data_IF_898803632755
#
_entry.id   IF_898803632755
#
_cell.length_a   1.000
_cell.length_b   1.000
_cell.length_c   1.000
_cell.angle_alpha   90.00
_cell.angle_beta   90.00
_cell.angle_gamma   90.00
#
_symmetry.space_group_name_H-M   'P 1'
#
loop_
_entity.id
_entity.type
_entity.pdbx_description
1 polymer ?
#
# COMPACT_ATOMS: atom_id res chain seq x y z
N UNK A 1 -0.17 24.56 4.33
CA UNK A 1 1.27 24.65 3.49
C UNK A 1 1.51 23.26 3.98
N UNK A 2 0.70 22.38 3.80
CA UNK A 2 0.51 20.82 3.85
C UNK A 2 2.12 20.24 2.98
N UNK A 3 3.02 19.52 3.86
CA UNK A 3 4.10 18.62 2.82
C UNK A 3 4.32 18.95 1.58
N UNK A 4 5.66 18.75 1.86
CA UNK A 4 6.81 19.58 0.74
C UNK A 4 6.56 19.81 -0.28
N UNK A 5 5.83 20.78 -0.87
CA UNK A 5 5.18 21.23 -2.64
C UNK A 5 6.29 22.48 -2.30
N UNK A 6 7.62 22.39 -3.50
CA UNK A 6 8.23 23.91 -3.61
C UNK A 6 6.98 24.67 -4.58
N UNK A 7 7.40 25.76 -4.34
CA UNK A 7 6.96 27.39 -4.36
C UNK A 7 6.40 27.13 -5.61
N UNK A 8 6.92 26.06 -6.53
CA UNK A 8 6.21 26.20 -8.47
C UNK A 8 5.54 25.03 -7.88
N UNK A 9 5.14 24.30 -7.46
CA UNK A 9 4.20 22.98 -6.77
C UNK A 9 4.67 21.78 -7.01
N UNK A 10 6.02 21.71 -7.67
CA UNK A 10 6.66 19.95 -7.90
C UNK A 10 6.89 19.68 -6.29
N UNK A 11 6.53 18.42 -6.42
CA UNK A 11 6.21 17.13 -5.57
C UNK A 11 7.86 16.67 -5.42
N UNK A 12 8.03 17.11 -4.54
CA UNK A 12 9.90 16.95 -3.87
C UNK A 12 9.80 14.74 -3.50
N UNK A 13 9.75 14.11 -4.77
CA UNK A 13 9.69 12.82 -4.43
C UNK A 13 10.92 12.59 -3.66
N UNK A 14 10.47 11.58 -2.36
CA UNK A 14 11.37 11.17 -1.39
C UNK A 14 13.01 10.64 -1.20
N UNK A 15 13.49 10.91 -0.28
CA UNK A 15 15.01 10.65 -0.64
C UNK A 15 15.61 9.36 -1.46
N UNK A 16 15.19 8.38 -1.56
CA UNK A 16 15.34 6.84 -2.46
C UNK A 16 14.72 7.40 -3.53
N UNK A 17 13.71 7.94 -4.20
CA UNK A 17 13.09 7.95 -5.30
C UNK A 17 12.83 9.12 -6.19
N UNK A 18 13.66 9.28 -6.92
CA UNK A 18 13.58 10.77 -7.72
C UNK A 18 13.26 10.55 -9.15
N UNK A 19 12.99 9.18 -9.26
CA UNK A 19 12.18 8.39 -10.44
C UNK A 19 11.42 7.42 -10.38
N UNK A 20 10.10 7.42 -10.57
CA UNK A 20 9.02 6.03 -10.52
C UNK A 20 9.82 4.79 -10.75
N UNK A 21 10.38 3.76 -9.86
CA UNK A 21 10.65 2.71 -9.98
C UNK A 21 11.01 2.35 -11.29
N UNK A 22 12.23 2.20 -11.62
CA UNK A 22 12.25 1.72 -13.20
C UNK A 22 11.65 0.55 -13.54
N UNK A 23 10.82 0.15 -14.59
CA UNK A 23 10.44 -0.73 -15.09
C UNK A 23 11.64 -1.63 -15.12
N UNK A 24 11.18 -3.12 -14.56
CA UNK A 24 12.31 -3.56 -14.92
C UNK A 24 12.01 -4.58 -16.59
N UNK A 25 13.27 -4.01 -16.93
CA UNK A 25 13.16 -3.67 -18.09
C UNK A 25 13.39 -5.60 -18.83
N UNK A 26 12.63 -6.35 -18.64
CA UNK A 26 12.52 -7.66 -18.80
C UNK A 26 13.22 -8.13 -20.61
N UNK A 27 13.44 -7.21 -21.47
CA UNK A 27 13.50 -7.13 -22.59
C UNK A 27 15.05 -7.67 -22.44
N UNK A 28 15.79 -8.60 -22.32
CA UNK A 28 17.27 -9.24 -22.26
C UNK A 28 17.21 -10.12 -21.42
N UNK A 29 16.02 -10.26 -20.05
CA UNK A 29 16.68 -11.46 -18.81
C UNK A 29 16.41 -12.48 -19.36
N UNK A 30 17.10 -13.18 -20.00
CA UNK A 30 17.54 -14.70 -19.85
C UNK A 30 17.10 -15.61 -18.90
N UNK A 31 16.50 -16.35 -18.48
CA UNK A 31 16.69 -17.38 -17.14
C UNK A 31 17.73 -18.39 -18.55
N UNK A 32 19.14 -17.97 -17.70
CA UNK A 32 20.16 -18.82 -18.03
C UNK A 32 19.47 -19.98 -17.45
N UNK A 33 19.27 -21.23 -18.05
CA UNK A 33 19.25 -22.78 -16.74
C UNK A 33 20.78 -22.71 -16.21
N UNK A 34 20.79 -22.87 -14.99
CA UNK A 34 21.78 -23.58 -13.92
C UNK A 34 21.56 -24.82 -14.60
N UNK A 35 22.72 -25.03 -15.46
CA UNK A 35 23.06 -26.47 -15.92
C UNK A 35 23.06 -25.86 -18.09
N UNK A 36 24.08 -25.94 -18.61
CA UNK A 36 24.32 -25.56 -19.62
C UNK A 36 24.04 -26.46 -20.88
N UNK A 37 23.56 -25.89 -21.88
CA UNK A 37 23.57 -26.37 -23.22
C UNK A 37 24.71 -26.78 -23.62
N UNK A 38 24.83 -27.93 -24.78
CA UNK A 38 26.52 -28.31 -24.64
C UNK A 38 27.18 -28.15 -25.36
N UNK A 39 28.19 -28.05 -24.42
CA UNK A 39 29.59 -27.41 -24.95
C UNK A 39 30.47 -28.35 -25.40
N UNK A 40 30.88 -29.12 -26.16
CA UNK A 40 31.60 -29.96 -26.64
C UNK A 40 33.06 -29.81 -26.12
N UNK A 41 32.88 -30.05 -24.75
CA UNK A 41 34.34 -30.59 -24.12
C UNK A 41 35.52 -31.23 -24.01
N UNK A 42 36.26 -31.04 -24.46
CA UNK A 42 37.32 -32.61 -24.89
C UNK A 42 37.12 -33.40 -24.02
N UNK A 43 37.37 -34.55 -24.21
CA UNK A 43 37.51 -35.72 -23.41
C UNK A 43 38.40 -35.84 -22.83
N UNK A 44 37.80 -35.50 -21.17
CA UNK A 44 38.65 -35.92 -20.07
C UNK A 44 38.30 -37.27 -19.68
N UNK A 45 38.97 -38.36 -19.46
CA UNK A 45 38.88 -39.57 -18.26
C UNK A 45 38.54 -39.25 -17.18
N UNK A 46 37.43 -39.22 -16.37
CA UNK A 46 37.70 -39.82 -15.35
C UNK A 46 35.93 -40.18 -14.43
N UNK A 47 35.99 -42.19 -14.62
CA UNK A 47 34.80 -42.30 -14.84
C UNK A 47 34.99 -42.71 -13.19
N UNK A 48 33.83 -42.48 -12.39
CA UNK A 48 33.38 -43.30 -11.19
C UNK A 48 32.08 -42.77 -10.93
N UNK A 49 30.91 -43.65 -10.68
CA UNK A 49 29.95 -42.81 -9.89
C UNK A 49 30.09 -44.55 -8.95
N UNK A 50 29.83 -44.27 -7.43
CA UNK A 50 29.54 -45.07 -7.00
C UNK A 50 28.04 -45.32 -6.60
N UNK A 51 27.52 -46.59 -6.91
CA UNK A 51 26.00 -47.09 -6.32
C UNK A 51 26.73 -47.79 -5.02
N UNK A 52 25.86 -47.81 -4.41
CA UNK A 52 26.21 -49.16 -3.10
C UNK A 52 25.18 -50.05 -3.79
N UNK A 53 25.83 -51.28 -3.10
CA UNK A 53 25.09 -52.61 -3.20
C UNK A 53 25.71 -52.99 -4.78
N UNK A 54 27.12 -53.95 -4.45
CA UNK A 54 27.00 -54.40 -5.45
C UNK A 54 26.64 -55.90 -6.01
N UNK A 55 26.45 -55.85 -7.60
CA UNK A 55 26.41 -57.31 -8.39
C UNK A 55 26.25 -56.82 -9.64
N UNK A 56 27.48 -57.59 -10.44
CA UNK A 56 27.93 -57.27 -11.96
C UNK A 56 26.76 -58.34 -12.40
N UNK A 57 25.96 -57.99 -13.21
CA UNK A 57 25.46 -58.63 -14.18
C UNK A 57 26.02 -58.42 -15.71
N UNK A 58 25.97 -59.16 -16.91
CA UNK A 58 27.01 -58.66 -17.86
C UNK A 58 25.91 -58.59 -18.79
N UNK A 59 25.76 -57.79 -19.75
CA UNK A 59 24.89 -57.22 -20.98
C UNK A 59 25.56 -58.24 -22.06
N UNK A 60 24.87 -58.94 -22.63
CA UNK A 60 24.17 -59.89 -23.90
C UNK A 60 23.57 -58.95 -24.87
N UNK A 61 24.58 -58.77 -25.96
CA UNK A 61 23.96 -58.25 -27.05
C UNK A 61 22.67 -59.29 -27.38
N UNK A 62 21.45 -58.80 -27.73
CA UNK A 62 20.71 -59.41 -29.05
C UNK A 62 19.46 -59.00 -29.27
N UNK A 63 18.95 -57.81 -29.57
CA UNK A 63 17.48 -58.05 -30.55
C UNK A 63 17.33 -56.80 -31.46
N UNK A 64 16.99 -56.55 -32.30
CA UNK A 64 17.13 -55.63 -33.16
C UNK A 64 14.69 -55.31 -33.15
N UNK A 65 14.31 -54.04 -34.04
CA UNK A 65 13.56 -53.37 -33.56
C UNK A 65 12.08 -53.34 -33.63
N UNK A 66 11.87 -52.77 -32.39
CA UNK A 66 10.35 -52.46 -32.44
C UNK A 66 10.15 -51.22 -32.65
N UNK A 67 9.42 -50.81 -34.23
CA UNK A 67 8.20 -50.17 -34.18
C UNK A 67 8.29 -48.49 -33.67
N UNK A 68 8.81 -47.89 -34.57
CA UNK A 68 8.23 -46.25 -34.72
C UNK A 68 6.68 -46.11 -34.34
N UNK A 69 6.26 -45.62 -32.92
CA UNK A 69 5.24 -44.80 -32.53
C UNK A 69 5.98 -43.70 -31.98
N UNK A 70 5.77 -42.41 -32.91
CA UNK A 70 6.30 -41.12 -32.32
C UNK A 70 5.86 -41.29 -31.01
N UNK A 71 6.53 -41.04 -30.12
CA UNK A 71 6.19 -39.52 -28.49
C UNK A 71 6.29 -38.61 -29.17
N UNK A 72 4.97 -37.97 -29.31
CA UNK A 72 4.43 -36.72 -29.13
C UNK A 72 5.72 -35.93 -28.17
N UNK A 73 6.48 -35.55 -28.55
CA UNK A 73 7.46 -34.63 -27.64
C UNK A 73 6.12 -33.03 -27.46
N UNK A 74 5.37 -33.16 -26.71
CA UNK A 74 4.68 -31.78 -26.27
C UNK A 74 6.06 -30.92 -25.57
N UNK A 75 6.54 -30.32 -26.28
CA UNK A 75 7.35 -29.16 -25.75
C UNK A 75 6.30 -27.93 -26.23
N UNK A 76 6.07 -27.49 -25.33
CA UNK A 76 5.55 -26.39 -24.84
C UNK A 76 5.15 -25.16 -26.20
N UNK A 77 4.45 -24.98 -27.10
CA UNK A 77 3.88 -24.48 -28.18
C UNK A 77 2.88 -23.61 -27.70
N UNK A 78 3.28 -22.76 -27.54
CA UNK A 78 1.65 -21.42 -27.13
C UNK A 78 1.54 -20.87 -28.05
N UNK A 79 0.60 -20.72 -29.20
CA UNK A 79 0.32 -20.05 -30.15
C UNK A 79 -0.34 -18.65 -30.21
N UNK A 80 0.53 -17.91 -29.95
CA UNK A 80 0.35 -16.31 -29.59
C UNK A 80 -0.55 -15.89 -30.82
N UNK A 81 -1.51 -16.31 -31.49
CA UNK A 81 -2.43 -15.46 -32.86
C UNK A 81 -2.36 -14.30 -32.63
N UNK A 82 -2.05 -13.67 -33.86
CA UNK A 82 -1.76 -12.13 -33.91
C UNK A 82 -3.75 -11.50 -34.20
N UNK A 83 -4.40 -11.18 -33.30
CA UNK A 83 -6.28 -10.68 -33.34
C UNK A 83 -7.26 -10.58 -32.54
N UNK A 84 -6.31 -10.61 -31.43
CA UNK A 84 -7.58 -10.47 -30.03
C UNK A 84 -7.60 -8.58 -29.86
N UNK A 85 -7.69 -8.28 -29.48
CA UNK A 85 -8.21 -6.72 -28.57
C UNK A 85 -6.90 -7.06 -27.35
N UNK A 86 -5.93 -5.89 -26.90
CA UNK A 86 -5.72 -6.02 -25.66
C UNK A 86 -6.43 -6.29 -24.41
N UNK A 87 -6.95 -7.32 -24.26
CA UNK A 87 -7.86 -7.72 -23.32
C UNK A 87 -7.66 -6.64 -22.26
N UNK A 88 -8.83 -6.07 -21.17
CA UNK A 88 -8.57 -5.13 -20.49
C UNK A 88 -7.97 -5.86 -18.99
N UNK A 89 -6.42 -5.59 -19.04
CA UNK A 89 -5.29 -6.78 -18.26
C UNK A 89 -5.23 -6.15 -16.61
N UNK A 90 -6.08 -5.53 -16.39
CA UNK A 90 -6.43 -4.98 -15.30
C UNK A 90 -8.01 -4.29 -15.04
N UNK A 91 -8.78 -5.35 -14.69
CA UNK A 91 -10.07 -5.14 -14.27
C UNK A 91 -10.62 -4.25 -13.06
N UNK A 92 -11.46 -3.67 -12.50
CA UNK A 92 -12.35 -3.20 -11.57
C UNK A 92 -11.84 -3.60 -9.86
N UNK A 93 -11.24 -2.86 -8.78
CA UNK A 93 -11.30 -1.57 -9.29
C UNK A 93 -9.89 -1.14 -9.63
N UNK A 94 -9.33 -2.42 -9.87
CA UNK A 94 -6.98 -1.68 -9.67
C UNK A 94 -7.15 -1.17 -10.69
N UNK A 95 -7.77 -1.13 -12.28
CA UNK A 95 -7.77 -0.28 -13.17
C UNK A 95 -7.38 1.32 -12.79
N UNK A 96 -7.79 1.73 -11.62
CA UNK A 96 -8.15 3.09 -11.27
C UNK A 96 -6.67 2.89 -10.80
N UNK A 97 -5.30 2.13 -10.01
CA UNK A 97 -4.32 2.62 -9.54
C UNK A 97 -3.51 2.45 -10.53
N UNK A 98 -3.43 3.86 -11.26
CA UNK A 98 -2.12 4.48 -12.78
C UNK A 98 -1.12 5.55 -11.96
N UNK A 99 0.06 5.62 -12.25
CA UNK A 99 0.95 6.39 -12.45
C UNK A 99 1.30 6.58 -10.41
N UNK A 100 1.74 7.92 -10.47
CA UNK A 100 2.33 7.92 -9.07
C UNK A 100 1.16 8.82 -8.54
N UNK A 101 1.15 8.85 -7.12
CA UNK A 101 0.59 9.62 -6.05
C UNK A 101 1.56 9.88 -4.85
N UNK A 102 0.79 11.29 -4.06
CA UNK A 102 1.60 11.87 -3.10
C UNK A 102 0.67 12.96 -2.32
N UNK A 103 0.88 12.93 -1.07
CA UNK A 103 0.04 13.72 -0.09
C UNK A 103 0.45 13.42 1.42
N UNK A 104 -0.25 13.59 2.34
CA UNK A 104 -0.10 13.52 3.87
C UNK A 104 -1.10 12.73 4.36
N UNK A 105 -0.59 12.38 5.70
CA UNK A 105 -1.06 11.55 6.54
C UNK A 105 -0.56 11.43 7.74
N UNK A 106 -1.10 10.63 8.98
CA UNK A 106 -1.04 10.32 10.09
C UNK A 106 -0.85 9.06 10.53
N UNK A 107 0.43 8.36 10.95
CA UNK A 107 0.89 7.62 11.92
C UNK A 107 1.07 7.62 13.26
N UNK A 108 0.19 6.76 14.15
CA UNK A 108 0.18 6.14 15.29
C UNK A 108 0.78 4.76 15.31
N UNK A 109 1.69 4.64 16.21
CA UNK A 109 2.69 3.47 16.35
C UNK A 109 2.64 3.37 18.16
N UNK A 110 2.73 2.18 18.40
CA UNK A 110 3.50 2.03 20.08
C UNK A 110 4.01 0.94 19.79
N UNK A 111 5.76 1.75 20.40
CA UNK A 111 6.77 0.92 20.47
C UNK A 111 7.16 0.58 22.03
N UNK A 112 7.61 -0.61 22.25
CA UNK A 112 8.16 -0.77 23.65
C UNK A 112 9.45 -0.04 23.92
N UNK A 113 9.55 0.42 25.33
CA UNK A 113 10.31 1.38 25.82
C UNK A 113 11.61 -0.05 26.58
N UNK A 114 12.52 -0.23 26.39
CA UNK A 114 13.46 -1.14 26.85
C UNK A 114 13.46 -0.23 28.26
N UNK A 115 13.25 -1.18 29.64
CA UNK A 115 13.17 -0.66 31.10
C UNK A 115 14.49 -0.35 31.52
N UNK A 116 15.52 0.50 30.71
CA UNK A 116 16.77 0.50 31.13
C UNK A 116 17.40 2.09 30.34
N UNK A 117 16.81 2.32 29.32
CA UNK A 117 16.91 3.78 28.39
C UNK A 117 15.86 4.91 28.56
N UNK A 118 14.80 4.86 29.82
CA UNK A 118 14.28 6.15 29.97
C UNK A 118 14.44 7.02 31.15
N UNK A 119 16.24 7.51 30.58
CA UNK A 119 16.43 8.81 31.58
C UNK A 119 14.86 9.67 32.55
N UNK A 120 15.02 9.60 33.28
CA UNK A 120 13.47 10.05 34.16
C UNK A 120 12.42 10.85 33.10
N UNK A 121 11.87 10.06 32.60
CA UNK A 121 10.32 10.31 31.99
C UNK A 121 9.57 10.09 32.71
N UNK A 122 9.10 10.98 33.58
CA UNK A 122 7.69 11.24 34.29
C UNK A 122 6.25 11.13 34.36
N UNK A 123 6.46 10.07 33.18
CA UNK A 123 5.25 9.57 33.08
C UNK A 123 3.62 8.60 33.81
N UNK A 124 2.70 8.95 34.22
CA UNK A 124 1.76 8.06 34.83
C UNK A 124 1.33 6.89 34.13
N UNK A 125 1.67 6.69 33.21
CA UNK A 125 1.06 5.26 32.50
C UNK A 125 2.42 4.06 32.57
N UNK A 126 2.20 2.69 32.34
CA UNK A 126 3.09 1.77 33.02
C UNK A 126 4.20 2.35 31.79
N UNK A 127 5.55 1.97 32.27
CA UNK A 127 6.53 1.92 31.82
C UNK A 127 7.06 1.02 31.07
N UNK A 128 6.32 0.69 29.86
CA UNK A 128 6.15 -0.20 28.94
C UNK A 128 6.67 -0.06 27.93
N UNK A 129 5.45 0.63 27.11
CA UNK A 129 5.63 1.24 25.87
C UNK A 129 5.63 2.88 25.66
N UNK A 130 5.40 3.34 24.58
CA UNK A 130 5.56 5.21 24.32
C UNK A 130 5.12 4.86 22.87
N UNK A 131 4.17 6.14 22.88
CA UNK A 131 3.02 6.24 21.66
C UNK A 131 4.19 7.24 21.21
N UNK A 132 4.36 6.85 19.48
CA UNK A 132 4.47 7.69 18.27
C UNK A 132 3.54 8.33 17.70
N UNK A 133 3.55 9.31 17.71
CA UNK A 133 2.53 10.34 16.40
C UNK A 133 3.27 10.81 15.80
N UNK A 134 3.23 10.21 13.90
CA UNK A 134 4.07 11.51 13.23
C UNK A 134 2.66 11.63 12.27
N UNK A 135 2.69 13.18 12.25
CA UNK A 135 2.48 13.77 10.67
C UNK A 135 3.51 13.06 9.67
N UNK A 136 2.65 12.75 8.40
CA UNK A 136 3.67 11.80 7.57
C UNK A 136 3.43 12.71 6.18
N UNK A 137 4.29 12.45 5.17
CA UNK A 137 4.18 12.45 3.75
C UNK A 137 4.30 11.43 3.08
N UNK A 138 3.37 11.02 2.01
CA UNK A 138 4.02 9.78 1.19
C UNK A 138 3.29 9.85 0.19
N UNK A 139 4.53 8.77 -1.07
CA UNK A 139 4.68 8.58 -2.18
C UNK A 139 3.97 7.21 -2.26
N UNK A 140 3.30 6.91 -3.41
CA UNK A 140 2.26 5.75 -3.46
C UNK A 140 2.49 5.78 -5.11
N UNK A 141 3.21 4.50 -5.63
CA UNK A 141 4.08 4.30 -7.07
C UNK A 141 2.89 3.33 -7.46
N UNK A 142 2.03 3.31 -8.69
CA UNK A 142 1.92 2.17 -9.51
C UNK A 142 2.36 1.67 -10.71
N UNK A 143 3.17 0.35 -10.80
CA UNK A 143 3.42 0.36 -12.35
C UNK A 143 2.32 -0.39 -13.67
N UNK A 144 3.12 -0.74 -14.30
CA UNK A 144 2.32 -1.21 -15.61
C UNK A 144 1.94 -2.12 -14.88
N UNK A 145 0.64 -2.57 -15.97
CA UNK A 145 0.16 -4.05 -15.40
C UNK A 145 1.21 -5.18 -15.65
N UNK A 146 1.15 -6.10 -15.25
CA UNK A 146 2.01 -7.30 -15.37
C UNK A 146 1.20 -8.24 -16.60
N UNK A 147 0.83 -7.89 -16.88
CA UNK A 147 -0.28 -9.27 -18.28
C UNK A 147 -1.04 -9.93 -17.35
N UNK A 148 -1.37 -11.36 -18.14
CA UNK A 148 -2.20 -12.32 -17.50
C UNK A 148 -0.53 -12.84 -16.66
N UNK A 149 -1.18 -12.99 -15.45
CA UNK A 149 -0.36 -14.04 -14.59
C UNK A 149 -1.20 -15.06 -14.66
N UNK A 150 0.08 -16.71 -14.92
CA UNK A 150 -1.01 -17.59 -15.31
C UNK A 150 -1.00 -18.48 -13.64
N UNK A 151 -1.92 -18.97 -13.17
CA UNK A 151 -2.13 -19.63 -11.63
C UNK A 151 -3.03 -20.99 -12.34
N UNK A 152 -2.44 -22.07 -11.46
CA UNK A 152 -2.87 -23.58 -11.93
C UNK A 152 -3.76 -23.76 -11.38
N UNK A 153 -5.04 -24.43 -11.88
CA UNK A 153 -6.01 -25.26 -11.27
C UNK A 153 -5.66 -26.44 -10.95
N UNK A 154 -6.51 -27.40 -10.19
CA UNK A 154 -5.79 -28.79 -9.90
C UNK A 154 -7.59 -29.33 -9.56
N UNK A 155 -7.87 -30.84 -9.88
CA UNK A 155 -8.95 -31.57 -10.33
C UNK A 155 -10.06 -30.59 -11.19
N UNK A 156 -10.91 -30.19 -10.50
CA UNK A 156 -12.21 -29.90 -11.46
C UNK A 156 -12.01 -28.24 -11.69
N UNK A 157 -11.16 -27.72 -11.17
CA UNK A 157 -10.83 -26.14 -11.43
C UNK A 157 -10.37 -26.06 -12.21
N UNK A 158 -10.87 -24.44 -13.39
CA UNK A 158 -9.47 -24.83 -14.12
C UNK A 158 -8.47 -23.81 -14.14
N UNK A 159 -7.60 -23.97 -14.71
CA UNK A 159 -6.03 -22.73 -14.80
C UNK A 159 -7.04 -21.00 -15.00
N UNK A 160 -6.30 -20.19 -14.16
CA UNK A 160 -7.08 -18.71 -13.94
C UNK A 160 -5.76 -18.01 -14.37
N UNK A 161 -6.13 -17.22 -14.91
CA UNK A 161 -5.31 -15.69 -15.64
C UNK A 161 -5.67 -14.47 -14.49
N UNK A 162 -4.69 -14.22 -13.32
CA UNK A 162 -4.52 -13.16 -12.68
C UNK A 162 -4.02 -12.24 -13.48
N UNK A 163 -4.62 -10.92 -13.05
CA UNK A 163 -4.47 -9.66 -13.06
C UNK A 163 -3.66 -8.68 -12.13
N UNK A 164 -2.53 -8.08 -12.74
CA UNK A 164 -1.98 -7.80 -11.65
C UNK A 164 -1.03 -6.51 -11.63
N UNK A 165 -0.35 -5.72 -10.82
CA UNK A 165 0.29 -4.52 -11.12
C UNK A 165 1.27 -4.51 -9.85
N UNK A 166 2.43 -3.67 -10.61
CA UNK A 166 3.30 -3.58 -8.99
C UNK A 166 3.45 -2.28 -8.42
N UNK A 167 3.44 -2.16 -6.95
CA UNK A 167 3.05 -0.73 -6.68
C UNK A 167 4.88 -0.86 -5.63
N UNK A 168 5.11 0.34 -5.58
CA UNK A 168 6.24 1.12 -4.59
C UNK A 168 4.87 2.40 -3.29
N UNK A 169 5.53 1.59 -2.30
CA UNK A 169 5.00 3.11 -1.31
C UNK A 169 5.91 3.52 -0.68
N UNK A 170 6.54 4.68 0.43
CA UNK A 170 7.40 5.38 0.49
C UNK A 170 6.65 6.45 1.62
N UNK A 171 7.46 6.42 3.20
CA UNK A 171 6.52 7.36 4.17
C UNK A 171 7.75 8.02 4.35
N UNK A 172 7.51 9.29 4.74
CA UNK A 172 8.20 10.18 5.74
C UNK A 172 7.55 11.01 6.78
N UNK A 173 8.59 10.80 7.68
CA UNK A 173 7.90 11.58 9.32
C UNK A 173 8.06 13.40 8.68
N UNK A 174 7.20 13.97 8.73
CA UNK A 174 7.35 15.32 8.71
C UNK A 174 7.62 16.20 9.96
N UNK A 175 7.15 14.88 10.99
CA UNK A 175 6.12 16.03 12.31
C UNK A 175 7.72 17.01 12.95
N UNK A 176 7.27 18.23 12.76
CA UNK A 176 7.96 19.01 13.43
C UNK A 176 7.69 19.90 15.00
N UNK A 177 8.45 19.75 15.92
CA UNK A 177 7.66 20.20 16.98
C UNK A 177 8.20 21.53 17.06
N UNK A 178 8.84 22.05 16.59
CA UNK A 178 9.19 23.53 16.30
C UNK A 178 8.06 24.54 15.89
N UNK A 179 7.15 23.84 15.21
CA UNK A 179 5.91 24.59 14.58
C UNK A 179 4.63 23.99 14.56
N UNK A 180 4.83 23.12 14.98
CA UNK A 180 3.74 21.77 15.17
C UNK A 180 2.81 21.38 14.04
N UNK A 181 3.96 21.32 13.03
CA UNK A 181 3.10 21.48 10.89
C UNK A 181 3.94 20.20 10.91
N UNK A 182 3.70 19.62 9.47
CA UNK A 182 4.47 18.22 9.07
C UNK A 182 5.08 19.26 8.46
N UNK A 183 6.21 20.21 8.85
CA UNK A 183 7.46 20.82 8.38
C UNK A 183 9.26 20.50 8.28
N UNK A 184 8.89 19.52 8.67
CA UNK A 184 9.91 19.15 8.99
C UNK A 184 11.34 19.14 7.52
N UNK A 185 12.33 19.64 8.08
CA UNK A 185 13.37 19.76 6.63
C UNK A 185 13.34 18.19 6.36
N UNK A 186 13.27 17.46 5.12
CA UNK A 186 13.27 16.10 4.46
C UNK A 186 14.46 15.63 4.82
N UNK A 187 15.97 16.07 4.91
CA UNK A 187 17.12 15.68 4.97
C UNK A 187 18.00 16.45 6.11
N UNK A 188 16.77 16.17 7.37
CA UNK A 188 16.86 15.35 8.91
C UNK A 188 16.89 13.74 9.18
N UNK A 189 17.53 13.45 9.75
CA UNK A 189 18.07 12.46 9.99
C UNK A 189 16.70 11.85 10.98
N UNK A 190 16.09 10.36 10.09
CA UNK A 190 15.13 9.58 10.24
C UNK A 190 14.40 10.17 9.90
N UNK A 191 13.91 10.91 8.73
CA UNK A 191 12.60 11.01 7.84
C UNK A 191 12.30 10.68 7.39
N UNK A 192 12.63 8.88 6.62
CA UNK A 192 12.23 8.26 6.34
C UNK A 192 11.89 6.72 7.12
N UNK A 193 10.67 6.79 7.43
CA UNK A 193 10.25 5.75 8.50
C UNK A 193 9.35 4.23 7.77
N UNK A 194 9.01 4.23 6.60
CA UNK A 194 8.83 3.17 5.83
C UNK A 194 9.02 3.28 4.24
N UNK A 195 9.07 1.69 3.78
CA UNK A 195 9.37 1.33 2.28
C UNK A 195 8.52 0.46 2.14
N UNK A 196 8.06 -0.25 0.78
CA UNK A 196 7.38 -1.08 1.05
C UNK A 196 6.94 -1.30 -0.70
N UNK A 197 7.86 -2.41 -1.01
CA UNK A 197 7.51 -2.43 -2.56
C UNK A 197 6.52 -3.64 -2.20
N UNK A 198 5.30 -4.07 -3.45
CA UNK A 198 3.86 -4.81 -3.34
C UNK A 198 3.82 -5.17 -4.54
N UNK A 199 2.96 -5.74 -4.92
CA UNK A 199 1.73 -6.44 -6.15
C UNK A 199 0.82 -6.48 -5.46
N UNK A 200 0.02 -5.32 -6.35
CA UNK A 200 -1.96 -6.01 -6.13
C UNK A 200 -2.08 -6.72 -7.37
N UNK A 201 -3.07 -7.69 -6.61
CA UNK A 201 -3.13 -8.56 -7.72
C UNK A 201 -5.35 -8.76 -7.89
N UNK A 202 -5.91 -8.89 -8.99
CA UNK A 202 -7.00 -9.01 -9.16
C UNK A 202 -7.03 -10.59 -9.08
N UNK A 203 -7.74 -11.29 -9.03
CA UNK A 203 -7.68 -12.98 -8.43
C UNK A 203 -9.16 -13.09 -8.95
N UNK A 204 -9.69 -13.89 -10.19
CA UNK A 204 -10.63 -14.24 -10.62
C UNK A 204 -11.64 -15.32 -9.88
N UNK A 205 -12.70 -15.63 -9.76
CA UNK A 205 -13.77 -16.12 -9.22
C UNK A 205 -13.52 -17.64 -9.33
N UNK A 206 -12.73 -18.69 -8.03
CA UNK A 206 -13.13 -19.54 -8.08
C UNK A 206 -14.05 -20.48 -7.79
N UNK A 207 -14.30 -21.69 -7.89
CA UNK A 207 -15.30 -22.45 -7.61
C UNK A 207 -16.07 -22.64 -6.09
N UNK A 208 -14.77 -22.08 -5.29
CA UNK A 208 -14.87 -22.29 -3.73
C UNK A 208 -15.28 -20.61 -3.24
N UNK A 209 -15.22 -19.67 -3.83
CA UNK A 209 -14.76 -18.25 -3.30
C UNK A 209 -16.50 -17.75 -3.90
N UNK A 210 -17.31 -18.85 -3.87
CA UNK A 210 -18.90 -18.41 -4.02
C UNK A 210 -19.25 -17.63 -5.26
N UNK A 211 -18.71 -17.53 -6.44
CA UNK A 211 -18.19 -17.16 -7.55
C UNK A 211 -17.57 -15.45 -7.88
N UNK A 212 -17.41 -14.59 -6.86
CA UNK A 212 -16.95 -13.39 -6.59
C UNK A 212 -15.80 -13.50 -6.52
N UNK A 213 -15.39 -12.58 -7.58
CA UNK A 213 -13.72 -12.15 -7.81
C UNK A 213 -13.07 -11.62 -6.29
N UNK A 214 -11.66 -11.74 -6.39
CA UNK A 214 -11.24 -11.19 -5.37
C UNK A 214 -9.76 -9.83 -5.29
N UNK A 215 -9.34 -9.38 -4.47
CA UNK A 215 -8.32 -8.60 -4.69
C UNK A 215 -7.83 -8.87 -3.69
N UNK A 216 -5.94 -8.95 -3.85
CA UNK A 216 -5.13 -9.47 -3.05
C UNK A 216 -3.99 -8.01 -3.05
N UNK A 217 -3.19 -7.86 -2.28
CA UNK A 217 -2.44 -7.05 -1.86
C UNK A 217 -0.67 -7.99 -1.74
N UNK A 218 0.07 -7.84 -1.64
CA UNK A 218 1.23 -8.84 -1.00
C UNK A 218 2.31 -7.55 -0.89
N UNK A 219 3.06 -7.63 -0.04
CA UNK A 219 4.45 -6.63 0.15
C UNK A 219 5.33 -7.37 1.35
N UNK A 220 6.27 -6.78 0.82
CA UNK A 220 7.52 -6.89 1.74
C UNK A 220 7.98 -5.85 2.28
N UNK A 221 7.74 -5.59 3.39
CA UNK A 221 8.08 -4.20 4.33
C UNK A 221 10.10 -4.53 5.18
N UNK A 222 10.36 -3.65 4.95
CA UNK A 222 11.95 -4.26 5.53
C UNK A 222 12.15 -4.00 7.46
N UNK A 223 10.85 -3.66 7.95
CA UNK A 223 10.73 -3.98 9.43
C UNK A 223 10.87 -5.33 9.51
N UNK A 224 10.86 -6.60 8.56
CA UNK A 224 11.08 -8.00 8.61
C UNK A 224 9.68 -8.68 8.74
N UNK A 225 8.55 -7.76 8.08
CA UNK A 225 7.30 -8.49 8.17
C UNK A 225 6.65 -8.70 6.36
N UNK A 226 6.39 -9.75 5.99
CA UNK A 226 5.74 -9.46 4.40
C UNK A 226 4.30 -10.00 5.03
N UNK A 227 3.25 -9.53 4.27
CA UNK A 227 2.13 -9.73 3.88
C UNK A 227 0.92 -10.23 2.89
N UNK A 228 0.11 -10.74 3.06
CA UNK A 228 -0.21 -11.09 2.07
C UNK A 228 -1.91 -11.10 2.52
N UNK A 229 -2.84 -10.08 2.16
CA UNK A 229 -3.52 -9.16 2.54
C UNK A 229 -5.05 -9.50 1.24
N UNK A 230 -6.29 -10.22 1.65
CA UNK A 230 -7.00 -10.36 0.57
C UNK A 230 -8.46 -9.38 0.92
N UNK A 231 -9.26 -9.48 -0.15
CA UNK A 231 -10.22 -8.93 -0.04
C UNK A 231 -11.40 -9.30 -1.17
N UNK A 232 -12.79 -9.07 -1.17
CA UNK A 232 -13.64 -8.78 -2.44
C UNK A 232 -13.20 -7.82 -3.15
N UNK A 233 -13.49 -8.11 -3.97
CA UNK A 233 -14.15 -6.82 -5.77
C UNK A 233 -15.24 -6.07 -5.28
N UNK A 234 -15.34 -4.85 -5.04
CA UNK A 234 -16.81 -4.36 -4.75
C UNK A 234 -17.84 -4.24 -6.05
N UNK A 235 -18.92 -4.39 -5.90
CA UNK A 235 -19.58 -3.97 -6.63
C UNK A 235 -19.64 -2.46 -7.89
N UNK A 236 -19.17 -2.82 -8.78
CA UNK A 236 -19.19 -1.80 -10.08
C UNK A 236 -20.31 -1.14 -10.30
N UNK A 237 -20.46 0.06 -9.80
CA UNK A 237 -21.94 1.10 -10.44
C UNK A 237 -21.73 1.45 -12.01
N UNK A 238 -22.18 0.68 -12.78
CA UNK A 238 -22.22 0.86 -14.15
C UNK A 238 -22.64 2.42 -14.46
N UNK A 239 -23.06 3.31 -13.49
CA UNK A 239 -23.83 4.70 -14.06
C UNK A 239 -22.75 5.83 -13.51
N UNK A 240 -21.92 5.63 -13.24
CA UNK A 240 -20.59 6.27 -13.13
C UNK A 240 -19.34 6.21 -13.71
N UNK A 241 -18.56 7.64 -13.37
CA UNK A 241 -17.68 7.05 -14.46
C UNK A 241 -16.17 6.40 -14.08
N UNK A 242 -15.64 6.09 -12.63
CA UNK A 242 -14.92 5.45 -12.33
C UNK A 242 -15.16 3.92 -11.55
N UNK A 243 -16.60 3.98 -11.26
CA UNK A 243 -17.36 2.85 -11.19
C UNK A 243 -17.42 2.70 -9.89
N UNK A 244 -17.55 3.64 -9.13
CA UNK A 244 -17.89 4.26 -7.41
C UNK A 244 -19.68 4.19 -7.22
N UNK A 245 -19.80 4.33 -6.03
CA UNK A 245 -20.86 4.74 -5.98
C UNK A 245 -21.25 6.27 -5.83
N UNK A 246 -22.02 6.94 -5.68
CA UNK A 246 -22.69 8.45 -5.73
C UNK A 246 -22.62 9.05 -4.36
N UNK A 247 -21.93 8.21 -3.59
CA UNK A 247 -21.74 8.84 -2.18
C UNK A 247 -20.38 9.31 -1.48
N UNK A 248 -20.56 10.17 -0.74
CA UNK A 248 -19.33 10.33 0.20
C UNK A 248 -18.39 9.45 0.98
N UNK A 249 -17.27 9.37 1.12
CA UNK A 249 -16.67 7.97 1.71
C UNK A 249 -17.40 7.96 3.08
N UNK A 250 -17.54 6.89 3.82
CA UNK A 250 -17.73 6.79 5.09
C UNK A 250 -16.38 6.07 5.53
N UNK A 251 -15.98 7.20 6.98
CA UNK A 251 -15.09 6.27 7.55
C UNK A 251 -15.74 6.27 9.04
N UNK A 252 -15.48 4.68 9.38
CA UNK A 252 -15.87 3.56 10.90
C UNK A 252 -14.76 4.58 11.71
N UNK A 253 -15.37 4.80 13.07
CA UNK A 253 -14.60 4.80 14.15
C UNK A 253 -13.21 3.68 13.74
N UNK A 254 -12.26 4.15 14.37
CA UNK A 254 -11.20 3.48 14.51
C UNK A 254 -10.38 3.48 15.91
N UNK A 255 -11.19 2.58 16.85
CA UNK A 255 -10.54 2.89 18.18
C UNK A 255 -9.28 2.19 18.24
N UNK A 256 -8.52 2.74 18.74
CA UNK A 256 -6.55 2.65 19.18
C UNK A 256 -6.22 2.40 20.30
N UNK A 257 -7.26 1.92 20.80
CA UNK A 257 -6.58 1.23 22.23
C UNK A 257 -6.59 -0.03 22.62
N UNK A 258 -5.33 -0.06 23.29
CA UNK A 258 -4.67 -1.63 23.26
C UNK A 258 -5.75 -2.64 24.01
N UNK A 259 -5.41 -3.95 23.25
CA UNK A 259 -6.81 -4.59 23.94
C UNK A 259 -6.31 -6.23 24.31
N UNK A 260 -6.79 -7.27 25.16
CA UNK A 260 -6.35 -8.48 25.07
C UNK A 260 -6.48 -9.23 23.86
N UNK A 261 -5.55 -9.62 23.82
CA UNK A 261 -4.68 -10.82 22.61
C UNK A 261 -6.47 -11.69 22.30
N UNK A 262 -6.73 -12.00 21.25
CA UNK A 262 -8.13 -12.76 20.62
C UNK A 262 -9.00 -11.97 20.97
N UNK A 263 -9.80 -10.85 21.99
CA UNK A 263 -10.62 -10.41 22.40
C UNK A 263 -10.47 -8.56 22.84
N UNK A 264 -10.69 -8.52 20.92
CA UNK A 264 -10.58 -6.99 20.52
C UNK A 264 -11.80 -6.22 21.06
N UNK A 265 -12.78 -6.66 22.29
CA UNK A 265 -13.50 -6.40 22.87
C UNK A 265 -13.18 -5.23 24.22
N UNK A 266 -11.61 -6.46 24.79
CA UNK A 266 -11.47 -5.82 25.93
C UNK A 266 -10.26 -4.77 25.92
N UNK A 267 -10.81 -3.47 26.03
CA UNK A 267 -10.18 -2.69 25.57
C UNK A 267 -9.05 -2.23 26.92
N UNK A 268 -8.06 -2.05 26.79
CA UNK A 268 -7.06 -1.22 28.21
C UNK A 268 -7.24 -0.12 28.27
N UNK A 269 -8.16 0.64 28.92
CA UNK A 269 -8.67 2.13 29.00
C UNK A 269 -6.95 2.96 29.56
N UNK A 270 -6.15 1.72 30.66
CA UNK A 270 -5.56 3.00 31.35
C UNK A 270 -4.33 3.25 30.43
N UNK A 271 -4.34 3.09 29.35
CA UNK A 271 -3.22 3.88 27.92
C UNK A 271 -3.98 4.61 27.52
N UNK A 272 -5.55 5.32 28.04
CA UNK A 272 -6.35 6.61 27.35
C UNK A 272 -5.16 8.02 27.87
N UNK A 273 -4.65 7.75 28.76
CA UNK A 273 -3.23 8.67 29.16
C UNK A 273 -2.81 9.00 28.24
N UNK A 274 -2.01 8.12 27.84
CA UNK A 274 -1.04 8.84 26.34
C UNK A 274 -1.58 9.20 25.61
N UNK A 275 -3.17 8.95 24.88
CA UNK A 275 -3.91 9.00 24.20
C UNK A 275 -4.42 10.33 24.59
N UNK A 276 -4.60 11.30 25.12
CA UNK A 276 -4.63 12.35 26.03
C UNK A 276 -4.02 13.74 25.45
N UNK A 277 -3.88 14.90 24.68
CA UNK A 277 -3.54 15.33 23.63
C UNK A 277 -3.12 16.44 25.03
N UNK A 278 -4.24 17.26 25.93
CA UNK A 278 -4.03 17.91 26.71
C UNK A 278 -3.15 17.52 28.27
N UNK A 279 -3.26 16.58 28.32
CA UNK A 279 -1.86 15.77 29.36
C UNK A 279 -0.78 16.16 28.99
N UNK A 280 -0.14 17.46 28.80
CA UNK A 280 1.24 17.38 28.64
C UNK A 280 2.24 17.46 29.90
N UNK A 281 3.73 16.66 29.24
CA UNK A 281 4.53 16.06 30.21
C UNK A 281 4.44 14.91 31.40
N UNK A 282 3.24 14.29 31.40
CA UNK A 282 2.73 13.05 32.20
C UNK A 282 2.50 11.89 31.04
N UNK A 283 2.52 12.11 29.73
CA UNK A 283 2.36 11.07 28.82
C UNK A 283 3.82 10.53 27.98
N UNK A 284 4.06 9.54 28.59
CA UNK A 284 5.42 8.77 27.54
C UNK A 284 4.70 8.64 25.70
N UNK A 285 4.95 9.59 25.35
CA UNK A 285 4.43 10.02 23.86
C UNK A 285 5.68 11.38 23.50
N UNK A 286 5.66 10.90 21.55
CA UNK A 286 6.50 11.59 21.13
C UNK A 286 5.54 11.95 20.19
N UNK A 287 4.99 13.37 19.64
CA UNK A 287 5.73 14.14 20.55
C UNK A 287 5.43 14.35 21.87
N UNK A 288 5.87 15.14 22.87
CA UNK A 288 4.92 14.88 24.73
C UNK A 288 4.29 16.08 24.43
N UNK A 289 4.69 17.50 24.79
CA UNK A 289 4.08 18.48 24.38
C UNK A 289 2.85 18.48 22.78
N UNK A 290 1.98 19.19 23.01
CA UNK A 290 1.24 18.84 21.94
C UNK A 290 0.57 20.60 21.76
N UNK A 291 0.76 21.54 22.44
CA UNK A 291 0.33 22.52 22.67
C UNK A 291 0.30 23.31 20.78
N UNK A 292 1.19 23.14 20.37
CA UNK A 292 1.43 23.97 18.71
C UNK A 292 0.77 23.26 17.84
N UNK A 293 0.63 21.75 18.34
CA UNK A 293 -0.10 20.78 17.26
C UNK A 293 -1.38 21.32 17.35
N UNK A 294 -2.02 21.98 18.30
CA UNK A 294 -3.36 22.12 18.65
C UNK A 294 -3.81 23.48 18.92
N UNK A 295 -2.47 24.49 18.76
CA UNK A 295 -2.77 25.83 19.02
C UNK A 295 -3.76 26.79 17.77
N UNK A 296 -4.64 27.50 18.10
CA UNK A 296 -4.91 28.48 16.73
C UNK A 296 -5.46 27.91 15.13
N UNK A 297 -6.28 26.92 15.58
CA UNK A 297 -6.76 26.24 14.76
C UNK A 297 -6.30 25.39 13.64
N UNK A 298 -5.05 24.82 14.25
CA UNK A 298 -4.13 24.07 13.34
C UNK A 298 -4.95 22.72 13.63
N UNK A 299 -5.28 22.14 15.01
CA UNK A 299 -6.25 21.24 15.51
C UNK A 299 -5.36 20.04 14.04
N UNK A 300 -4.10 19.59 14.55
CA UNK A 300 -3.62 18.22 13.65
C UNK A 300 -3.33 17.23 14.49
N UNK A 301 -3.09 17.20 15.78
CA UNK A 301 -2.60 16.12 16.70
C UNK A 301 -3.81 16.33 18.35
N UNK A 302 -4.79 16.18 17.77
CA UNK A 302 -5.80 16.56 18.94
C UNK A 302 -6.08 15.12 19.83
N UNK A 303 -6.87 15.44 21.08
CA UNK A 303 -7.19 13.59 21.73
C UNK A 303 -8.00 12.98 20.76
N UNK A 304 -8.82 13.59 19.85
CA UNK A 304 -10.05 12.71 19.14
C UNK A 304 -9.54 11.96 18.01
N UNK A 305 -8.20 12.76 17.49
CA UNK A 305 -7.40 12.23 16.24
C UNK A 305 -7.11 10.98 16.77
N UNK A 306 -5.66 11.11 18.04
CA UNK A 306 -5.18 10.23 18.54
C UNK A 306 -5.84 9.19 18.83
N UNK A 307 -7.44 8.78 19.36
CA UNK A 307 -8.15 7.91 19.49
C UNK A 307 -9.12 7.38 17.96
N UNK A 308 -9.03 8.02 16.83
CA UNK A 308 -9.92 7.65 16.35
C UNK A 308 -9.34 8.94 14.67
N UNK A 309 -7.67 8.23 14.23
CA UNK A 309 -7.19 8.69 13.58
C UNK A 309 -7.71 8.77 11.77
N UNK A 310 -8.99 8.18 11.98
CA UNK A 310 -9.86 8.42 10.62
C UNK A 310 -10.16 9.48 10.40
N UNK A 311 -10.54 10.42 11.47
CA UNK A 311 -10.37 12.10 11.63
C UNK A 311 -9.70 12.89 10.51
N UNK A 312 -8.25 12.46 10.31
CA UNK A 312 -7.67 12.95 9.33
C UNK A 312 -8.00 12.97 8.14
N UNK A 313 -8.93 12.14 7.59
CA UNK A 313 -9.31 11.80 6.22
C UNK A 313 -10.68 12.41 6.17
N UNK A 314 -11.78 12.02 7.07
CA UNK A 314 -12.54 13.43 7.30
C UNK A 314 -12.34 14.86 7.31
N UNK A 315 -11.27 15.24 8.01
CA UNK A 315 -10.49 16.20 8.01
C UNK A 315 -10.06 16.94 6.83
N UNK A 316 -9.30 15.91 6.07
CA UNK A 316 -9.28 16.55 4.29
C UNK A 316 -10.40 16.73 3.48
N UNK A 317 -11.26 15.69 3.52
CA UNK A 317 -13.05 16.48 2.98
C UNK A 317 -13.39 17.66 3.33
N UNK A 318 -13.31 17.93 4.90
CA UNK A 318 -14.39 19.20 5.21
C UNK A 318 -13.95 20.00 5.07
N UNK A 319 -12.33 20.07 5.19
CA UNK A 319 -11.67 21.49 5.75
C UNK A 319 -11.39 22.10 4.28
N UNK A 320 -11.72 20.80 2.93
CA UNK A 320 -10.55 21.58 1.87
C UNK A 320 -12.52 21.95 0.98
N UNK A 321 -13.58 21.86 1.70
CA UNK A 321 -14.49 21.60 1.12
C UNK A 321 -14.96 20.83 -0.40
N UNK A 322 -14.13 19.53 -0.04
CA UNK A 322 -13.91 18.69 -1.14
C UNK A 322 -15.82 18.06 -2.31
N UNK A 323 -15.98 18.32 -3.50
CA UNK A 323 -17.00 18.16 -3.78
C UNK A 323 -17.09 16.45 -4.59
N UNK A 324 -16.96 15.20 -3.81
CA UNK A 324 -16.79 14.22 -4.08
C UNK A 324 -18.27 13.59 -4.81
N UNK A 325 -18.08 12.99 -5.83
CA UNK A 325 -19.27 12.88 -7.25
C UNK A 325 -19.16 11.43 -6.65
N UNK A 326 -18.47 10.22 -6.45
CA UNK A 326 -18.58 9.33 -6.40
C UNK A 326 -16.80 8.65 -5.78
N UNK A 327 -17.44 7.37 -4.68
CA UNK A 327 -16.42 6.86 -4.32
C UNK A 327 -16.31 5.05 -4.60
N UNK A 328 -15.07 4.38 -5.16
CA UNK A 328 -15.16 3.09 -4.76
C UNK A 328 -14.26 3.22 -3.45
N UNK A 329 -14.95 2.10 -2.36
CA UNK A 329 -14.66 1.58 -1.69
C UNK A 329 -14.35 0.32 -1.67
N UNK A 330 -13.13 -0.72 -1.03
CA UNK A 330 -12.92 -1.53 -0.81
C UNK A 330 -11.82 -1.92 0.05
N UNK A 331 -11.85 -3.02 1.27
CA UNK A 331 -10.70 -3.45 2.27
C UNK A 331 -10.40 -4.68 2.05
N UNK A 332 -8.73 -4.89 1.90
CA UNK A 332 -8.08 -5.81 2.03
C UNK A 332 -7.34 -5.94 3.55
N UNK A 333 -7.36 -7.83 3.96
CA UNK A 333 -7.09 -8.12 5.25
C UNK A 333 -6.01 -9.37 5.10
N UNK A 334 -5.22 -9.39 5.85
CA UNK A 334 -4.65 -11.03 6.43
C UNK A 334 -5.03 -12.09 7.32
N UNK A 335 -6.48 -10.99 7.46
CA UNK A 335 -7.17 -12.26 8.68
C UNK A 335 -7.33 -13.53 8.29
N UNK A 336 -8.12 -14.22 9.23
CA UNK A 336 -8.02 -15.49 9.05
C UNK A 336 -9.02 -15.69 8.22
N UNK A 337 -8.60 -17.25 7.48
CA UNK A 337 -9.04 -17.60 6.53
C UNK A 337 -10.74 -17.96 6.63
N UNK A 338 -11.76 -17.46 6.17
CA UNK A 338 -13.11 -18.11 6.15
C UNK A 338 -13.44 -18.80 4.94
N UNK A 339 -14.91 -19.29 4.94
CA UNK A 339 -15.37 -19.95 3.86
C UNK A 339 -15.32 -19.38 2.08
N UNK A 340 -15.28 -17.82 2.37
CA UNK A 340 -15.53 -17.42 1.35
C UNK A 340 -14.31 -16.50 0.87
N UNK A 341 -13.12 -16.34 1.65
CA UNK A 341 -11.82 -15.90 1.66
C UNK A 341 -10.57 -16.77 2.31
N UNK A 342 -10.19 -17.80 1.80
CA UNK A 342 -9.76 -18.95 2.28
C UNK A 342 -8.37 -18.86 1.64
N UNK A 343 -7.56 -17.92 2.54
CA UNK A 343 -6.19 -17.44 2.77
C UNK A 343 -5.49 -16.36 3.28
N UNK A 344 -4.34 -16.08 3.36
CA UNK A 344 -3.82 -14.33 3.76
C UNK A 344 -3.21 -14.43 4.55
N UNK A 345 -2.20 -13.91 5.20
CA UNK A 345 -1.88 -13.91 6.44
C UNK A 345 -0.42 -12.65 6.76
N UNK A 346 0.67 -13.17 7.11
CA UNK A 346 1.97 -12.53 7.67
C UNK A 346 2.51 -13.21 8.34
N UNK A 347 3.89 -12.76 7.66
CA UNK A 347 5.09 -13.53 7.82
C UNK A 347 6.33 -12.10 8.67
N UNK A 348 6.60 -13.00 9.58
CA UNK A 348 7.59 -12.40 10.48
C UNK A 348 8.68 -12.99 10.38
N UNK A 349 9.84 -11.98 9.89
CA UNK A 349 11.40 -12.50 10.88
C UNK A 349 11.12 -13.15 11.84
N UNK A 350 12.69 -14.26 12.50
CA UNK A 350 12.76 -14.65 13.36
C UNK A 350 12.91 -13.63 14.58
N UNK A 351 13.82 -12.43 14.31
CA UNK A 351 13.55 -11.48 15.46
C UNK A 351 12.05 -10.74 16.07
N UNK A 352 11.55 -10.75 15.13
CA UNK A 352 10.17 -10.17 15.34
C UNK A 352 9.06 -11.15 16.36
N UNK A 353 9.28 -12.34 15.64
CA UNK A 353 8.62 -13.71 16.03
C UNK A 353 9.02 -13.79 17.51
N UNK A 354 10.19 -13.89 17.49
CA UNK A 354 11.12 -14.30 19.13
C UNK A 354 11.04 -15.14 19.57
N UNK A 355 11.42 -16.20 20.24
CA UNK A 355 11.24 -17.70 21.02
C UNK A 355 9.74 -17.93 21.07
N UNK A 356 9.88 -19.21 19.89
CA UNK A 356 8.50 -20.27 19.79
C UNK A 356 8.86 -21.30 21.01
N UNK A 357 7.98 -21.45 21.88
CA UNK A 357 8.01 -22.31 22.99
C UNK A 357 6.78 -23.38 22.49
N UNK A 358 6.52 -24.72 22.91
CA UNK A 358 6.13 -25.45 23.19
C UNK A 358 4.54 -24.85 24.11
N UNK A 359 5.48 -23.99 25.15
CA UNK A 359 4.89 -23.68 26.34
C UNK A 359 4.34 -21.98 26.39
N UNK A 360 4.26 -21.32 25.23
CA UNK A 360 4.12 -20.20 25.22
C UNK A 360 4.91 -19.41 24.17
N UNK A 361 4.09 -18.41 23.19
CA UNK A 361 5.34 -17.28 22.67
C UNK A 361 5.59 -16.34 23.20
N UNK A 362 6.96 -15.52 22.68
CA UNK A 362 7.56 -14.81 23.32
C UNK A 362 8.30 -13.57 22.16
N UNK A 363 6.75 -13.02 21.84
CA UNK A 363 7.17 -12.00 20.04
C UNK A 363 7.90 -10.75 21.07
N UNK A 364 9.28 -10.51 19.80
CA UNK A 364 9.58 -9.02 20.32
C UNK A 364 8.56 -8.01 19.35
N UNK A 365 7.81 -8.64 18.82
CA UNK A 365 6.96 -7.24 17.85
C UNK A 365 6.20 -8.33 16.69
N UNK A 366 5.31 -9.00 16.74
CA UNK A 366 4.83 -10.06 15.74
C UNK A 366 3.51 -9.47 15.38
N UNK A 367 3.67 -9.29 14.09
CA UNK A 367 2.47 -8.79 13.33
C UNK A 367 1.65 -10.15 13.21
N UNK A 368 0.48 -10.39 14.03
CA UNK A 368 -0.57 -10.90 13.99
C UNK A 368 -1.91 -10.49 12.90
N UNK A 369 -1.90 -9.06 12.53
CA UNK A 369 -3.14 -8.92 11.31
C UNK A 369 -2.92 -7.56 10.90
N UNK A 370 -3.12 -7.50 10.09
CA UNK A 370 -3.47 -6.39 8.82
C UNK A 370 -4.95 -6.20 8.48
N UNK A 371 -5.01 -4.53 8.57
CA UNK A 371 -6.26 -4.68 7.42
C UNK A 371 -6.34 -3.22 7.18
N UNK A 372 -6.75 -3.09 5.54
CA UNK A 372 -6.61 -1.85 5.21
C UNK A 372 -7.65 -1.60 4.28
N UNK A 373 -8.38 -0.32 4.38
CA UNK A 373 -9.68 0.24 3.31
C UNK A 373 -8.89 0.99 2.95
N UNK A 374 -9.50 1.15 1.39
CA UNK A 374 -8.93 2.08 0.34
C UNK A 374 -10.64 2.34 0.07
N UNK A 375 -10.17 3.84 -0.86
CA UNK A 375 -11.24 4.86 -0.91
C UNK A 375 -10.72 5.29 -2.59
N UNK A 376 -11.47 5.35 -3.50
CA UNK A 376 -11.11 5.82 -4.54
C UNK A 376 -12.04 6.84 -4.95
N UNK A 377 -11.34 8.31 -5.13
CA UNK A 377 -12.82 8.85 -4.94
C UNK A 377 -12.52 10.11 -6.41
N UNK A 378 -14.06 10.09 -7.04
CA UNK A 378 -13.77 11.12 -8.12
C UNK A 378 -14.31 12.68 -7.62
N UNK A 379 -13.45 13.65 -7.81
CA UNK A 379 -13.83 14.87 -7.22
C UNK A 379 -13.93 15.98 -8.37
N UNK A 380 -14.81 16.69 -8.07
CA UNK A 380 -14.82 18.38 -9.03
C UNK A 380 -13.99 19.49 -7.85
N UNK A 381 -12.71 19.62 -8.68
CA UNK A 381 -12.04 20.93 -8.17
C UNK A 381 -12.26 22.41 -8.53
N UNK A 382 -12.18 23.17 -8.14
CA UNK A 382 -12.33 24.23 -8.31
C UNK A 382 -10.65 24.86 -8.79
N UNK A 383 -10.60 25.31 -10.25
CA UNK A 383 -9.67 25.75 -10.78
C UNK A 383 -9.68 27.12 -11.14
N UNK A 384 -8.56 28.35 -11.02
CA UNK A 384 -8.11 29.24 -11.30
C UNK A 384 -7.68 29.27 -12.47
N UNK A 385 -8.60 29.61 -14.05
CA UNK A 385 -7.89 29.61 -14.81
C UNK A 385 -7.76 31.51 -15.04
N UNK A 386 -6.40 31.74 -16.04
CA UNK A 386 -5.97 33.00 -16.38
C UNK A 386 -6.46 33.20 -17.77
N UNK A 387 -6.10 34.18 -18.45
CA UNK A 387 -6.42 34.66 -19.90
C UNK A 387 -5.64 33.54 -20.49
N UNK A 388 -5.87 32.90 -21.49
CA UNK A 388 -4.74 31.70 -22.06
C UNK A 388 -5.23 32.14 -23.76
N UNK A 389 -4.20 32.27 -24.76
CA UNK A 389 -4.51 32.18 -25.67
C UNK A 389 -5.33 30.32 -26.56
N UNK A 390 -5.69 30.41 -27.36
CA UNK A 390 -6.00 29.05 -27.82
C UNK A 390 -4.86 28.20 -27.95
N UNK A 391 -5.27 26.93 -27.48
CA UNK A 391 -4.91 25.58 -27.61
C UNK A 391 -3.44 25.76 -26.36
N UNK A 392 -3.21 26.72 -26.08
CA UNK A 392 -2.42 27.01 -24.74
C UNK A 392 -2.65 25.91 -23.70
N UNK A 393 -1.71 25.91 -23.05
CA UNK A 393 -1.43 24.94 -21.98
C UNK A 393 -0.88 24.91 -20.89
N UNK A 394 -1.79 25.26 -20.17
CA UNK A 394 -1.01 25.49 -18.22
C UNK A 394 -1.34 24.37 -17.43
N UNK A 395 0.22 24.33 -16.47
CA UNK A 395 -0.22 23.48 -15.40
C UNK A 395 -0.62 24.70 -14.17
N UNK A 396 -1.99 23.84 -13.99
CA UNK A 396 -2.97 24.89 -12.91
C UNK A 396 -2.95 24.16 -11.44
N UNK A 397 -2.59 24.87 -10.22
CA UNK A 397 -3.63 24.04 -9.10
C UNK A 397 -4.83 24.01 -8.73
N UNK A 398 -5.31 23.02 -7.79
CA UNK A 398 -6.63 23.51 -7.20
C UNK A 398 -6.40 24.33 -6.54
N UNK A 399 -8.01 25.24 -6.41
CA UNK A 399 -8.19 26.25 -5.42
C UNK A 399 -8.94 25.75 -4.30
N UNK A 400 -8.29 26.05 -2.94
CA UNK A 400 -9.03 25.77 -1.49
C UNK A 400 -8.72 26.82 -0.67
N UNK A 401 -9.92 26.49 0.14
CA UNK A 401 -10.20 27.59 1.47
C UNK A 401 -8.89 27.68 1.86
N UNK A 402 -8.83 28.83 2.98
CA UNK A 402 -7.81 29.18 3.68
C UNK A 402 -7.90 28.04 5.32
N UNK A 403 -7.05 27.10 5.40
CA UNK A 403 -7.08 26.18 6.36
C UNK A 403 -7.16 24.73 6.07
N UNK A 404 -7.50 24.30 4.52
CA UNK A 404 -7.79 23.12 3.73
C UNK A 404 -5.97 22.63 4.17
N UNK A 405 -6.54 20.33 4.33
CA UNK A 405 -6.47 19.86 4.65
C UNK A 405 -5.56 18.98 4.08
N UNK A 406 -6.60 18.86 2.64
CA UNK A 406 -5.74 17.80 1.56
C UNK A 406 -4.89 18.27 0.90
N UNK A 407 -4.62 17.55 -0.01
CA UNK A 407 -3.40 17.75 -0.17
C UNK A 407 -3.70 18.09 -2.04
N UNK A 408 -2.95 19.73 -2.65
CA UNK A 408 -3.22 20.27 -3.59
C UNK A 408 -3.17 19.28 -5.27
N UNK A 409 -3.91 19.16 -5.90
CA UNK A 409 -3.44 18.12 -7.06
C UNK A 409 -3.73 19.42 -8.33
N UNK A 410 -2.61 19.16 -9.39
CA UNK A 410 -2.20 19.61 -10.07
C UNK A 410 -2.97 19.18 -11.55
N UNK A 411 -3.35 20.61 -12.98
CA UNK A 411 -4.17 19.78 -13.67
C UNK A 411 -3.45 20.96 -14.80
N UNK A 412 -3.01 20.09 -16.16
CA UNK A 412 -2.78 20.32 -17.30
C UNK A 412 -3.81 20.91 -17.92
N UNK A 413 -4.12 22.15 -17.83
CA UNK A 413 -5.34 22.37 -18.39
C UNK A 413 -4.85 23.41 -20.02
N UNK A 414 -5.79 22.76 -21.08
CA UNK A 414 -6.43 23.32 -22.57
C UNK A 414 -7.24 24.31 -22.77
N UNK A 415 -6.84 25.52 -23.23
CA UNK A 415 -7.48 26.69 -23.93
C UNK A 415 -8.52 25.69 -24.76
N UNK A 416 -10.11 25.80 -24.90
CA UNK A 416 -10.38 25.74 -26.28
C UNK A 416 -10.53 27.00 -26.94
N UNK A 417 -11.10 26.76 -28.23
CA UNK A 417 -10.95 27.33 -29.49
C UNK A 417 -11.51 28.88 -29.53
N UNK A 418 -10.84 30.04 -29.51
CA UNK A 418 -10.71 31.81 -29.41
C UNK A 418 -10.26 31.65 -27.84
N UNK A 419 -9.52 30.80 -27.14
CA UNK A 419 -8.94 30.86 -25.65
C UNK A 419 -9.61 31.28 -24.50
N UNK A 420 -9.25 31.79 -23.51
CA UNK A 420 -9.87 32.24 -22.58
C UNK A 420 -9.14 33.80 -22.21
N UNK A 421 -10.78 34.43 -22.29
CA UNK A 421 -10.75 35.85 -22.71
C UNK A 421 -10.62 36.44 -21.47
N UNK A 422 -10.72 35.84 -20.09
CA UNK A 422 -10.57 36.54 -18.93
C UNK A 422 -10.76 35.77 -18.08
N UNK A 423 -10.15 35.98 -17.12
CA UNK A 423 -9.81 35.20 -15.76
C UNK A 423 -11.47 34.48 -15.34
N UNK A 424 -11.41 33.25 -14.96
CA UNK A 424 -12.40 32.66 -14.75
C UNK A 424 -12.07 30.82 -13.59
N UNK A 425 -13.00 30.72 -12.82
CA UNK A 425 -12.89 29.28 -11.91
C UNK A 425 -13.56 28.48 -12.94
N UNK A 426 -12.90 26.99 -12.78
CA UNK A 426 -13.64 26.46 -14.29
C UNK A 426 -13.76 24.86 -12.68
N UNK A 427 -14.76 23.84 -12.94
CA UNK A 427 -14.13 22.72 -12.34
C UNK A 427 -14.06 21.75 -13.50
N UNK A 428 -13.29 21.34 -12.15
CA UNK A 428 -12.17 20.08 -13.15
C UNK A 428 -11.76 18.69 -12.51
N UNK A 429 -12.59 17.59 -13.01
CA UNK A 429 -12.53 16.54 -12.24
C UNK A 429 -11.13 15.78 -11.97
N UNK A 430 -11.18 15.58 -11.17
CA UNK A 430 -9.78 14.59 -10.67
C UNK A 430 -10.18 13.47 -10.16
N UNK A 431 -8.68 12.53 -9.82
CA UNK A 431 -8.97 11.67 -8.95
C UNK A 431 -8.03 11.53 -7.43
N UNK A 432 -8.50 11.00 -6.70
CA UNK A 432 -8.00 10.88 -5.39
C UNK A 432 -7.93 9.62 -4.88
N UNK A 433 -7.08 9.36 -3.64
CA UNK A 433 -6.92 7.94 -2.78
C UNK A 433 -7.25 8.49 -1.31
N UNK A 434 -7.61 7.71 -0.52
CA UNK A 434 -7.13 7.60 0.91
C UNK A 434 -7.83 6.24 1.17
N UNK A 435 -6.53 6.15 2.06
CA UNK A 435 -6.88 4.94 2.75
C UNK A 435 -6.78 4.90 4.37
N UNK A 436 -7.17 3.89 5.16
CA UNK A 436 -7.00 3.95 6.55
C UNK A 436 -6.51 2.18 6.37
N UNK A 437 -5.51 2.39 7.25
CA UNK A 437 -4.59 0.62 7.58
C UNK A 437 -4.26 0.69 8.98
N UNK A 438 -4.70 -0.81 9.55
CA UNK A 438 -4.48 -1.04 10.79
C UNK A 438 -3.50 -2.02 10.92
N UNK A 439 -2.92 -2.41 11.36
CA UNK A 439 -1.66 -3.44 11.77
C UNK A 439 -1.74 -3.46 13.64
N UNK A 440 -1.87 -4.95 13.95
CA UNK A 440 -1.90 -5.57 15.03
C UNK A 440 -0.50 -6.06 15.44
N UNK A 441 0.15 -5.60 16.73
CA UNK A 441 1.39 -6.18 17.09
C UNK A 441 1.04 -6.56 18.14
N UNK A 442 1.65 -7.68 18.75
CA UNK A 442 1.63 -8.47 19.90
C UNK A 442 3.87 -8.31 20.27
N UNK A 443 3.92 -7.61 21.36
CA UNK A 443 4.81 -7.64 22.47
C UNK A 443 4.86 -8.25 23.55
N UNK A 444 6.01 -8.51 23.87
CA UNK A 444 7.06 -9.43 25.03
C UNK A 444 6.39 -10.82 25.68
N UNK A 445 6.96 -10.88 26.56
CA UNK A 445 6.57 -12.44 27.29
C UNK A 445 5.27 -12.44 27.89
N UNK A 446 4.67 -13.68 27.09
CA UNK A 446 3.45 -14.07 27.93
C UNK A 446 2.63 -12.63 27.21
N UNK A 447 2.85 -12.38 26.21
CA UNK A 447 2.14 -11.32 25.62
C UNK A 447 0.64 -11.41 25.57
N UNK A 448 -0.29 -10.55 26.84
CA UNK A 448 -1.53 -10.61 26.81
C UNK A 448 -2.09 -9.09 25.94
N UNK A 449 -1.38 -8.57 25.30
CA UNK A 449 -1.80 -7.40 24.84
C UNK A 449 -1.57 -7.28 23.29
N UNK A 450 -2.85 -6.98 22.44
CA UNK A 450 -2.45 -6.11 20.62
C UNK A 450 -2.46 -4.75 21.22
N UNK A 451 -1.58 -4.32 20.09
CA UNK A 451 -1.58 -2.87 20.02
C UNK A 451 -1.74 -2.67 18.24
N UNK A 452 -2.53 -1.47 18.35
CA UNK A 452 -3.24 -1.09 17.01
C UNK A 452 -1.81 0.16 16.71
N UNK A 453 -1.67 -0.49 15.44
CA UNK A 453 -0.61 0.80 14.59
C UNK A 453 -1.33 1.08 13.31
N UNK A 454 -1.88 2.83 13.13
CA UNK A 454 -2.66 2.88 12.14
C UNK A 454 -1.72 3.98 11.35
N UNK A 455 -1.55 3.92 10.25
CA UNK A 455 -1.41 4.51 9.00
C UNK A 455 -3.17 5.09 8.42
N UNK A 456 -3.13 6.60 8.49
CA UNK A 456 -4.11 7.32 7.46
C UNK A 456 -3.79 8.18 6.59
N UNK A 457 -4.14 8.02 5.56
CA UNK A 457 -3.34 9.18 4.10
C UNK A 457 -4.52 9.74 3.38
N UNK A 458 -4.15 10.61 2.55
CA UNK A 458 -4.95 11.18 1.44
C UNK A 458 -3.57 11.50 0.65
N UNK A 459 -4.11 10.99 -0.65
CA UNK A 459 -3.35 11.35 -1.94
C UNK A 459 -3.82 11.49 -3.00
N UNK A 460 -3.30 12.58 -4.12
CA UNK A 460 -3.57 12.91 -5.06
C UNK A 460 -2.17 12.46 -6.11
N UNK A 461 -2.91 12.73 -8.19
CA UNK A 461 -2.05 12.53 -8.71
C UNK A 461 -0.50 12.80 -8.50
N UNK A 462 0.52 12.67 -8.91
CA UNK A 462 1.53 13.92 -8.87
C UNK A 462 2.10 14.60 -10.32
N UNK A 463 1.28 13.43 -11.10
CA UNK A 463 1.52 14.32 -12.56
C UNK A 463 0.01 15.01 -13.02
N UNK A 464 0.36 16.14 -13.34
CA UNK A 464 -0.83 17.16 -14.19
C UNK A 464 -1.92 16.05 -14.89
N UNK A 465 -3.12 16.44 -13.82
CA UNK A 465 -4.13 15.71 -14.96
C UNK A 465 -4.64 16.88 -16.05
N UNK A 466 -4.49 16.03 -17.37
CA UNK A 466 -5.74 16.53 -18.61
C UNK A 466 -6.48 17.03 -18.34
N UNK A 467 -6.83 18.30 -18.65
CA UNK A 467 -8.07 18.43 -18.68
C UNK A 467 -8.11 19.77 -20.39
N UNK A 468 -9.27 19.42 -21.39
CA UNK A 468 -9.44 20.50 -22.19
C UNK A 468 -11.01 21.22 -21.54
N UNK A 469 -11.15 22.80 -21.55
CA UNK A 469 -12.22 23.59 -21.27
C UNK A 469 -12.65 23.55 -22.51
N UNK A 470 -13.85 22.85 -22.44
CA UNK A 470 -15.06 22.79 -23.45
C UNK A 470 -15.82 24.20 -23.57
N UNK A 471 -16.75 24.77 -24.86
CA UNK A 471 -17.32 25.70 -25.07
C UNK A 471 -18.30 26.28 -24.16
#
# INVERSE_FOLDING_TARGET
MASEITLDGDIIAPLNITHPAPALDLAGFQWCPVGGGPKKAPTSKLSRRLSRDGEEVPLTEDQPPASDEAQKNEQLHVPGGPGSEPEKILPFPLEQFKGSYAGNGFNLIWVPSTFQTLGNSCGDGPNDNRLLLSLTTEQLTFGPTLGKIPNRGFRNQDDIFLGGLAYLQTVQDTTNVETGKGDKPRSSKGSGIHFEPGIWLHVPAADFQGGRDTICRMASIPHGTTINAQGFVPERNTSTVIGGEPKFPQFDKLDTTPFIIGRPEDKQKFFKVEMNAERENLTRRVPANLEKFNAQGTGRVTTEIIQNPNLVLQNAIDTSNLDIKETITFKVTTGNSNSELNAGGTANIAFLAGPQTPFGDDPNAHTEFMTSTFYIERIEYDVVVNKMEEGETQVLLASFPPGARAPTPKFAITAPPGGVTERKTIKVPGIQIQYSQTVNLNFGPGAILTWPHVSVATLVPTDPQPFKITE
#
